data_IF_333369326632
#
_entry.id   IF_333369326632
#
_cell.length_a   1.000
_cell.length_b   1.000
_cell.length_c   1.000
_cell.angle_alpha   90.00
_cell.angle_beta   90.00
_cell.angle_gamma   90.00
#
_symmetry.space_group_name_H-M   'P 1'
#
loop_
_entity.id
_entity.type
_entity.pdbx_description
1 polymer ?
#
# COMPACT_ATOMS: atom_id res chain seq x y z
N UNK A 1 -1.03 -42.55 -6.97
CA UNK A 1 -0.81 -40.90 -7.48
C UNK A 1 0.01 -40.20 -6.85
N UNK A 2 0.98 -39.51 -6.20
CA UNK A 2 1.23 -38.58 -5.38
C UNK A 2 1.01 -36.92 -5.95
N UNK A 3 -0.05 -36.33 -5.29
CA UNK A 3 -0.37 -35.46 -5.62
C UNK A 3 0.48 -33.98 -5.54
N UNK A 4 1.19 -33.52 -6.19
CA UNK A 4 2.02 -32.88 -6.68
C UNK A 4 1.65 -31.40 -5.76
N UNK A 5 2.30 -31.10 -4.49
CA UNK A 5 1.40 -30.17 -3.71
C UNK A 5 2.03 -28.99 -4.33
N UNK A 6 1.55 -27.84 -4.95
CA UNK A 6 2.33 -26.52 -5.87
C UNK A 6 1.96 -25.63 -4.20
N UNK A 7 2.89 -25.11 -4.23
CA UNK A 7 2.66 -24.23 -2.83
C UNK A 7 2.42 -23.11 -3.42
N UNK A 8 1.47 -22.52 -2.68
CA UNK A 8 0.75 -21.44 -2.79
C UNK A 8 1.74 -20.38 -2.24
N UNK A 9 2.47 -20.08 -3.71
CA UNK A 9 3.47 -18.59 -3.33
C UNK A 9 2.27 -17.30 -3.42
N UNK A 10 2.03 -16.84 -2.34
CA UNK A 10 1.37 -15.70 -2.52
C UNK A 10 2.15 -14.78 -3.45
N UNK A 11 1.53 -14.34 -4.88
CA UNK A 11 2.09 -13.58 -5.42
C UNK A 11 2.09 -12.50 -4.65
N UNK A 12 3.37 -11.42 -5.26
CA UNK A 12 3.56 -10.27 -4.67
C UNK A 12 2.41 -9.32 -4.87
N UNK A 13 1.62 -9.74 -5.46
CA UNK A 13 0.80 -9.09 -6.61
C UNK A 13 0.04 -7.78 -5.80
N UNK A 14 0.37 -7.66 -4.38
CA UNK A 14 -0.68 -6.78 -3.59
C UNK A 14 0.16 -5.94 -2.95
N UNK A 15 1.97 -6.11 -2.86
CA UNK A 15 2.12 -5.28 -2.03
C UNK A 15 2.22 -3.65 -1.38
N UNK A 16 1.94 -3.14 -2.79
CA UNK A 16 1.75 -1.73 -2.73
C UNK A 16 0.16 -0.98 -1.99
N UNK A 17 -0.94 -2.13 -2.33
CA UNK A 17 -1.54 -2.02 -1.66
C UNK A 17 -2.05 -1.85 -0.13
N UNK A 18 -0.97 -2.98 0.29
CA UNK A 18 -0.69 -3.13 1.30
C UNK A 18 0.22 -1.88 2.38
N UNK A 19 0.96 -1.31 1.67
CA UNK A 19 1.85 -0.44 2.28
C UNK A 19 0.62 1.14 1.96
N UNK A 20 -0.05 1.35 1.18
CA UNK A 20 -0.88 2.00 0.86
C UNK A 20 -2.27 2.22 2.25
N UNK A 21 -2.68 1.07 2.74
CA UNK A 21 -3.07 0.96 3.71
C UNK A 21 -2.30 1.64 5.15
N UNK A 22 -1.16 0.95 5.15
CA UNK A 22 -0.43 1.11 6.22
C UNK A 22 -0.14 2.39 5.95
N UNK A 23 0.50 2.90 5.34
CA UNK A 23 0.41 4.97 5.15
C UNK A 23 -1.09 6.05 5.46
N UNK A 24 -2.13 4.78 5.54
CA UNK A 24 -3.47 5.50 5.85
C UNK A 24 -3.50 5.79 7.22
N UNK A 25 -3.32 4.51 7.76
CA UNK A 25 -3.69 4.45 8.65
C UNK A 25 -3.06 5.42 9.55
N UNK A 26 -1.25 5.49 9.32
CA UNK A 26 -0.63 6.20 9.53
C UNK A 26 -0.94 7.83 9.73
N UNK A 27 -1.42 8.25 8.63
CA UNK A 27 -1.78 9.48 8.25
C UNK A 27 -3.46 9.73 9.09
N UNK A 28 -3.65 8.97 9.22
CA UNK A 28 -4.92 8.94 10.24
C UNK A 28 -4.71 9.18 11.72
N UNK A 29 -3.57 8.11 11.98
CA UNK A 29 -3.34 8.19 13.88
C UNK A 29 -2.68 10.09 13.77
N UNK A 30 -1.77 10.70 12.99
CA UNK A 30 -1.11 11.94 12.80
C UNK A 30 -2.54 12.85 12.89
N UNK A 31 -3.47 12.87 11.96
CA UNK A 31 -4.83 13.77 11.89
C UNK A 31 -5.40 13.89 13.66
N UNK A 32 -5.58 12.56 13.78
CA UNK A 32 -6.39 12.26 15.76
C UNK A 32 -5.46 12.70 16.43
N UNK A 33 -3.85 12.92 16.43
CA UNK A 33 -3.09 13.33 17.47
C UNK A 33 -2.84 14.85 17.79
N UNK A 34 -3.17 15.61 16.34
CA UNK A 34 -4.03 16.72 16.20
C UNK A 34 -2.78 18.04 16.30
N UNK A 35 -1.36 17.41 16.56
CA UNK A 35 -0.11 17.79 16.61
C UNK A 35 0.69 17.40 15.62
N UNK A 36 0.96 17.55 14.06
CA UNK A 36 1.58 17.01 13.32
C UNK A 36 2.42 18.30 12.41
N UNK A 37 3.72 18.13 11.58
CA UNK A 37 3.89 18.99 10.82
C UNK A 37 3.21 18.46 9.45
N UNK A 38 2.29 19.90 8.97
CA UNK A 38 1.38 19.72 8.20
C UNK A 38 2.32 19.03 6.28
N UNK A 39 3.80 19.43 6.62
CA UNK A 39 4.89 19.04 5.06
C UNK A 39 4.53 17.25 5.06
N UNK A 40 4.82 16.80 6.53
CA UNK A 40 5.36 15.42 6.63
C UNK A 40 3.82 14.27 6.21
N UNK A 41 2.74 15.23 6.80
CA UNK A 41 1.46 14.58 6.50
C UNK A 41 1.16 14.66 4.73
N UNK A 42 1.20 15.83 4.26
CA UNK A 42 1.44 16.29 2.73
C UNK A 42 1.93 15.05 2.04
N UNK A 43 3.49 14.73 2.43
CA UNK A 43 4.16 14.22 1.87
C UNK A 43 3.87 12.53 1.47
N UNK A 44 3.58 12.10 3.18
CA UNK A 44 3.04 10.55 3.60
C UNK A 44 1.63 11.12 2.36
N UNK A 45 0.77 11.14 2.17
CA UNK A 45 -0.27 11.16 1.29
C UNK A 45 0.12 11.66 0.03
N UNK A 46 1.19 11.86 -0.67
CA UNK A 46 1.40 12.03 -1.73
C UNK A 46 1.78 10.78 -2.28
N UNK A 47 2.78 10.04 -1.28
CA UNK A 47 3.26 8.27 -1.31
C UNK A 47 2.23 7.39 -1.35
N UNK A 48 1.51 7.51 -0.70
CA UNK A 48 0.26 6.65 -0.65
C UNK A 48 -0.40 6.80 -2.05
N UNK A 49 -0.73 7.89 -2.56
CA UNK A 49 -0.98 8.01 -3.79
C UNK A 49 -0.57 7.81 -5.15
N UNK A 50 1.03 7.51 -5.15
CA UNK A 50 2.02 7.03 -5.93
C UNK A 50 1.74 5.57 -5.81
N UNK A 51 1.85 4.83 -4.82
CA UNK A 51 1.73 3.68 -4.14
C UNK A 51 0.22 2.87 -4.94
N UNK A 52 -0.72 3.62 -4.84
CA UNK A 52 -2.28 3.16 -5.23
C UNK A 52 -2.35 3.24 -7.27
N UNK A 53 -1.48 4.22 -7.72
CA UNK A 53 -1.62 4.57 -8.72
C UNK A 53 -0.40 3.54 -9.69
N UNK A 54 0.55 3.43 -9.54
CA UNK A 54 1.36 2.32 -9.75
C UNK A 54 0.96 1.16 -9.71
N UNK A 55 0.03 0.63 -8.87
CA UNK A 55 -0.39 -0.24 -8.67
C UNK A 55 -1.79 -0.61 -9.32
N UNK A 56 -2.17 0.41 -10.28
CA UNK A 56 -3.55 0.64 -10.52
C UNK A 56 -2.91 0.03 -12.03
N UNK A 57 -1.80 1.12 -12.27
CA UNK A 57 -1.56 1.02 -13.86
C UNK A 57 -0.80 -0.32 -14.14
N UNK A 58 -0.45 -1.32 -12.96
CA UNK A 58 0.77 -2.31 -13.16
C UNK A 58 -0.94 -3.61 -13.32
N UNK A 59 -1.68 -3.24 -12.70
CA UNK A 59 -3.33 -4.01 -12.99
C UNK A 59 -3.87 -3.75 -14.60
N UNK A 60 -3.64 -2.85 -14.69
CA UNK A 60 -4.58 -2.34 -16.13
C UNK A 60 -3.39 -2.18 -17.70
N UNK A 61 -1.96 -2.45 -17.25
CA UNK A 61 -1.26 -2.65 -18.27
C UNK A 61 -0.46 -4.19 -18.71
N UNK A 62 -1.82 -5.26 -18.00
CA UNK A 62 -1.73 -6.66 -17.78
C UNK A 62 -2.47 -7.44 -18.60
#
# INVERSE_FOLDING_TARGET
>A
MTAKVIPFKPKQQHQQVKDARLGILVLRSMILAGDHDIQAMDLLASKIADELYDYVETLEGR
#
